data_IF_368590471961
#
_entry.id   IF_368590471961
#
_cell.length_a   1.000
_cell.length_b   1.000
_cell.length_c   1.000
_cell.angle_alpha   90.00
_cell.angle_beta   90.00
_cell.angle_gamma   90.00
#
_symmetry.space_group_name_H-M   'P 1'
#
loop_
_entity.id
_entity.type
_entity.pdbx_description
1 polymer ?
#
# COMPACT_ATOMS: atom_id res chain seq x y z
N UNK A 1 0.77 3.93 1.60
CA UNK A 1 1.54 5.65 2.06
C UNK A 1 0.67 6.49 2.59
N UNK A 2 -0.38 6.90 1.77
CA UNK A 2 -1.58 8.03 2.46
C UNK A 2 -2.49 7.37 3.58
N UNK A 3 -2.93 6.32 2.82
CA UNK A 3 -4.16 5.92 3.80
C UNK A 3 -3.65 6.00 5.32
N UNK A 4 -2.18 5.18 5.66
CA UNK A 4 -2.06 5.89 6.87
C UNK A 4 -2.19 6.92 7.72
N UNK A 5 -1.51 8.06 7.24
CA UNK A 5 -1.58 9.43 7.54
C UNK A 5 -2.98 10.13 7.21
N UNK A 6 -4.01 9.57 6.65
CA UNK A 6 -5.04 10.18 6.21
C UNK A 6 -6.07 8.99 7.56
N UNK A 7 -5.48 7.80 7.89
CA UNK A 7 -5.91 7.63 9.22
C UNK A 7 -5.76 7.90 10.56
N UNK A 8 -4.42 8.34 10.79
CA UNK A 8 -4.11 9.19 11.69
C UNK A 8 -4.72 10.85 11.78
N UNK A 9 -4.62 11.02 11.06
CA UNK A 9 -5.13 12.57 10.56
C UNK A 9 -6.40 12.78 11.34
N UNK A 10 -7.71 11.36 10.95
CA UNK A 10 -9.01 11.49 11.26
C UNK A 10 -8.86 10.93 13.11
N UNK A 11 -8.20 10.14 13.30
CA UNK A 11 -7.72 10.05 14.66
C UNK A 11 -7.42 10.97 15.88
N UNK A 12 -6.85 11.82 15.19
CA UNK A 12 -6.10 13.20 16.07
C UNK A 12 -7.08 14.24 15.26
N UNK A 13 -8.40 14.05 14.53
CA UNK A 13 -9.36 14.91 14.33
C UNK A 13 -10.65 15.19 15.82
N UNK A 14 -10.76 16.30 16.49
CA UNK A 14 -11.85 16.37 17.38
C UNK A 14 -13.12 16.40 17.11
N UNK A 15 -13.56 16.47 15.59
CA UNK A 15 -14.39 16.73 15.23
C UNK A 15 -14.84 15.54 13.83
N UNK A 16 -14.59 14.54 13.94
CA UNK A 16 -14.42 13.76 12.67
C UNK A 16 -16.00 13.51 11.81
N UNK A 17 -15.92 14.20 10.79
CA UNK A 17 -16.92 14.36 10.19
C UNK A 17 -17.55 12.78 9.59
N UNK A 18 -17.34 11.68 9.37
CA UNK A 18 -17.26 10.29 9.15
C UNK A 18 -16.86 9.24 10.20
N UNK A 19 -16.88 8.20 10.58
CA UNK A 19 -16.45 6.73 11.16
C UNK A 19 -15.11 6.16 10.19
N UNK A 20 -14.54 6.03 10.79
CA UNK A 20 -13.64 5.33 9.86
C UNK A 20 -13.45 3.77 10.27
N UNK A 21 -13.85 3.00 9.69
CA UNK A 21 -13.91 1.65 9.56
C UNK A 21 -12.73 0.71 10.04
N UNK A 22 -11.81 1.10 9.26
CA UNK A 22 -10.73 0.46 9.30
C UNK A 22 -9.85 0.63 7.91
N UNK A 23 -8.45 0.34 7.87
CA UNK A 23 -7.91 0.44 7.16
C UNK A 23 -6.65 -0.69 6.47
N UNK A 24 -7.15 -0.75 4.78
CA UNK A 24 -6.52 -2.07 4.63
C UNK A 24 -5.26 -1.41 3.44
N UNK A 25 -4.55 -1.98 3.65
CA UNK A 25 -2.93 -1.52 3.57
C UNK A 25 -2.07 -2.61 2.76
N UNK A 26 -1.55 -2.61 1.61
CA UNK A 26 -0.56 -3.31 0.82
C UNK A 26 0.39 -2.55 0.02
N UNK A 27 1.63 -2.95 -0.49
CA UNK A 27 2.15 -2.20 -1.68
C UNK A 27 3.62 -1.50 -0.72
N UNK A 28 3.68 -1.26 0.55
CA UNK A 28 4.76 -0.62 1.26
C UNK A 28 5.32 -1.52 2.57
N UNK A 29 6.55 -1.78 2.21
CA UNK A 29 6.72 -2.61 3.70
C UNK A 29 7.57 -1.34 4.38
N UNK A 30 8.39 -1.50 4.91
CA UNK A 30 9.43 -1.33 6.24
C UNK A 30 10.64 -1.00 5.75
N UNK A 31 11.39 -2.09 4.98
CA UNK A 31 12.78 -2.31 4.01
C UNK A 31 12.39 -1.93 2.77
N UNK A 32 12.93 -1.11 2.02
CA UNK A 32 13.15 -0.70 0.34
C UNK A 32 14.06 -1.86 -0.03
N UNK A 33 13.97 -2.62 -1.44
CA UNK A 33 15.05 -3.80 -1.87
C UNK A 33 15.87 -2.69 -2.19
N UNK A 34 17.40 -3.29 -2.14
CA UNK A 34 17.96 -2.45 -2.85
C UNK A 34 18.46 -2.42 -4.12
N UNK A 35 18.52 -1.49 -4.97
CA UNK A 35 17.80 -0.91 -6.50
C UNK A 35 18.82 -2.09 -7.05
N UNK A 36 17.64 -2.61 -7.92
CA UNK A 36 18.40 -3.51 -9.28
C UNK A 36 19.49 -2.51 -10.04
N UNK A 37 20.72 -2.59 -10.53
CA UNK A 37 21.72 -1.82 -11.00
C UNK A 37 21.01 -0.61 -12.26
N UNK A 38 19.91 -0.74 -12.02
CA UNK A 38 19.14 -0.08 -13.60
C UNK A 38 18.43 1.53 -12.81
N UNK A 39 19.11 2.57 -12.97
CA UNK A 39 19.21 3.83 -12.01
C UNK A 39 17.64 4.49 -11.70
N UNK A 40 17.32 5.00 -10.95
CA UNK A 40 15.90 5.99 -11.24
C UNK A 40 14.69 5.69 -12.24
N UNK A 41 13.85 4.88 -12.20
CA UNK A 41 12.99 5.11 -13.10
C UNK A 41 12.80 6.38 -14.26
N UNK A 42 12.85 6.28 -15.24
CA UNK A 42 12.56 7.38 -16.23
C UNK A 42 11.20 7.81 -15.87
N UNK A 43 11.00 9.39 -15.81
CA UNK A 43 9.77 9.87 -15.42
C UNK A 43 9.62 10.82 -16.72
N UNK A 44 7.80 10.53 -17.32
CA UNK A 44 7.59 11.50 -18.03
C UNK A 44 6.72 12.86 -17.35
N UNK A 45 7.67 14.26 -17.65
CA UNK A 45 7.03 14.85 -17.01
C UNK A 45 5.94 15.11 -17.56
N UNK A 46 4.68 15.72 -16.36
CA UNK A 46 3.57 15.99 -16.89
C UNK A 46 3.48 18.08 -16.60
N UNK A 47 4.03 18.75 -15.80
CA UNK A 47 4.55 19.58 -15.30
C UNK A 47 5.71 20.05 -14.18
N UNK A 48 5.87 21.19 -13.84
CA UNK A 48 7.15 21.02 -12.83
C UNK A 48 7.00 20.36 -11.47
N UNK A 49 6.00 19.56 -11.00
CA UNK A 49 5.39 19.36 -10.05
C UNK A 49 4.81 17.18 -10.28
N UNK A 50 4.32 17.67 -11.25
CA UNK A 50 4.02 16.19 -11.13
C UNK A 50 4.55 15.22 -12.53
N UNK A 51 4.05 14.16 -12.47
CA UNK A 51 5.17 13.36 -14.04
C UNK A 51 3.55 12.09 -13.69
N UNK A 52 4.26 11.29 -15.23
CA UNK A 52 3.70 10.04 -15.70
C UNK A 52 4.70 8.72 -15.29
N UNK A 53 4.61 7.76 -15.17
CA UNK A 53 5.07 6.49 -15.11
C UNK A 53 5.42 6.13 -16.50
N UNK A 54 6.34 5.46 -16.99
CA UNK A 54 6.25 5.60 -18.83
C UNK A 54 5.65 4.13 -18.79
N UNK A 55 4.73 3.88 -19.62
CA UNK A 55 3.78 2.51 -19.49
C UNK A 55 4.58 1.56 -19.85
N UNK A 56 5.55 1.32 -20.31
CA UNK A 56 6.22 0.15 -20.69
C UNK A 56 7.32 -0.67 -19.59
N UNK A 57 7.64 0.59 -18.74
CA UNK A 57 8.38 0.08 -17.79
C UNK A 57 7.62 -0.10 -16.13
N UNK A 58 6.57 0.70 -15.98
CA UNK A 58 5.11 0.46 -15.15
C UNK A 58 5.05 -1.04 -14.77
N UNK A 59 4.73 -1.50 -16.36
CA UNK A 59 4.00 -2.76 -16.56
C UNK A 59 4.69 -3.80 -16.21
N UNK A 60 6.22 -3.72 -16.51
CA UNK A 60 7.23 -4.76 -16.26
C UNK A 60 7.48 -4.82 -14.49
N UNK A 61 7.43 -3.61 -13.82
CA UNK A 61 7.81 -3.43 -12.75
C UNK A 61 6.12 -3.76 -11.79
N UNK A 62 5.51 -3.71 -12.36
CA UNK A 62 4.07 -3.82 -11.77
C UNK A 62 3.85 -4.90 -11.61
N UNK A 63 3.68 -5.68 -13.08
CA UNK A 63 2.86 -6.50 -13.12
C UNK A 63 4.52 -7.97 -13.85
N UNK A 64 4.48 -8.82 -12.61
CA UNK A 64 5.72 -9.88 -12.98
C UNK A 64 4.88 -11.06 -13.72
N UNK A 65 6.01 -11.02 -14.99
CA UNK A 65 5.35 -12.55 -16.08
C UNK A 65 4.50 -13.40 -15.73
N UNK A 66 3.02 -13.59 -15.85
CA UNK A 66 2.47 -15.20 -15.72
C UNK A 66 2.11 -14.87 -14.80
N UNK A 67 1.80 -13.76 -13.98
CA UNK A 67 0.91 -13.62 -12.71
C UNK A 67 -0.59 -12.99 -12.79
N UNK A 68 -0.88 -12.36 -13.76
CA UNK A 68 -1.64 -11.72 -14.63
C UNK A 68 -1.81 -12.04 -15.69
N UNK A 69 -3.56 -11.67 -16.28
CA UNK A 69 -4.61 -11.89 -17.18
C UNK A 69 -3.59 -11.00 -18.09
N UNK A 70 -3.72 -11.23 -19.74
CA UNK A 70 -2.29 -10.35 -20.56
C UNK A 70 -3.75 -9.00 -20.67
N UNK A 71 -5.19 -8.94 -20.77
CA UNK A 71 -5.84 -8.21 -20.93
C UNK A 71 -5.90 -6.96 -19.99
N UNK A 72 -5.33 -7.46 -18.88
CA UNK A 72 -5.08 -6.17 -17.41
C UNK A 72 -4.16 -5.48 -18.13
N UNK A 73 -3.40 -5.24 -19.20
CA UNK A 73 -2.87 -4.35 -19.54
C UNK A 73 -3.25 -3.81 -20.99
N UNK A 74 -4.66 -3.91 -21.24
CA UNK A 74 -5.15 -2.65 -22.23
C UNK A 74 -6.04 -2.04 -21.25
N UNK A 75 -5.91 -2.16 -19.71
CA UNK A 75 -5.92 -0.47 -19.22
C UNK A 75 -4.73 -0.19 -18.53
N UNK A 76 -3.40 -0.29 -18.86
CA UNK A 76 -2.65 0.53 -18.21
C UNK A 76 -2.52 1.50 -18.49
N UNK A 77 -3.12 2.00 -19.91
CA UNK A 77 -2.69 3.74 -19.99
C UNK A 77 -4.28 4.33 -19.28
N UNK A 78 -5.27 3.79 -19.43
CA UNK A 78 -6.66 4.16 -18.53
C UNK A 78 -5.98 4.46 -16.64
N UNK A 79 -5.38 3.24 -16.22
CA UNK A 79 -4.86 3.01 -14.83
C UNK A 79 -3.42 4.71 -14.53
N UNK A 80 -3.20 5.03 -15.79
CA UNK A 80 -1.74 5.74 -15.23
C UNK A 80 -2.00 7.57 -14.97
N UNK A 81 -2.18 7.16 -13.77
CA UNK A 81 -2.22 8.48 -13.25
C UNK A 81 -0.82 9.60 -12.80
N UNK A 82 -1.03 10.73 -13.14
CA UNK A 82 -0.04 11.60 -13.06
C UNK A 82 0.13 11.47 -11.22
N UNK A 83 1.56 11.46 -10.73
CA UNK A 83 2.10 11.14 -9.26
C UNK A 83 3.27 12.49 -9.14
N UNK A 84 2.92 13.38 -7.62
CA UNK A 84 3.39 14.27 -7.33
C UNK A 84 5.19 13.44 -7.60
N UNK A 85 5.87 14.20 -8.16
CA UNK A 85 7.21 14.08 -8.20
C UNK A 85 8.03 14.29 -6.73
N UNK A 86 7.47 14.98 -5.85
CA UNK A 86 8.11 15.73 -4.47
C UNK A 86 7.91 14.37 -3.46
N UNK A 87 6.49 13.35 -3.81
CA UNK A 87 6.16 12.02 -2.65
C UNK A 87 6.97 11.07 -3.31
N UNK A 88 7.34 10.85 -4.35
CA UNK A 88 8.88 9.82 -5.08
C UNK A 88 10.11 10.41 -4.51
N UNK A 89 10.72 11.41 -5.07
CA UNK A 89 11.73 12.21 -4.78
C UNK A 89 11.52 12.29 -2.86
N UNK A 90 11.14 12.33 -2.63
CA UNK A 90 11.40 12.46 -0.22
C UNK A 90 11.00 10.92 0.16
N UNK A 91 10.10 9.94 -0.33
CA UNK A 91 9.59 9.07 0.19
C UNK A 91 10.68 8.48 0.96
N UNK A 92 11.99 7.77 0.44
CA UNK A 92 13.43 6.97 0.60
C UNK A 92 13.56 7.29 2.21
N UNK A 93 14.10 9.29 1.88
CA UNK A 93 14.85 9.64 2.94
C UNK A 93 13.89 10.44 4.15
N UNK A 94 12.72 10.96 3.85
CA UNK A 94 12.00 11.62 5.09
C UNK A 94 10.90 10.94 5.36
N UNK A 95 10.23 9.79 4.64
CA UNK A 95 9.15 9.06 5.19
C UNK A 95 9.37 8.29 5.88
N UNK A 96 10.15 7.73 4.93
CA UNK A 96 10.61 5.75 5.53
C UNK A 96 10.92 6.05 6.89
N UNK A 97 12.34 6.53 7.10
CA UNK A 97 12.15 6.63 8.54
C UNK A 97 11.65 6.80 9.70
N UNK A 98 10.52 7.56 9.51
CA UNK A 98 9.97 7.78 10.70
C UNK A 98 8.40 7.65 10.44
N UNK A 99 8.07 6.66 9.25
CA UNK A 99 6.61 6.39 9.17
C UNK A 99 6.05 5.43 10.46
N UNK A 100 6.63 4.23 11.23
CA UNK A 100 6.56 3.65 12.30
C UNK A 100 6.00 4.11 13.43
N UNK A 101 6.61 5.72 13.58
CA UNK A 101 6.47 5.84 15.18
C UNK A 101 6.03 7.28 15.04
N UNK A 102 5.85 8.02 13.71
CA UNK A 102 5.19 9.54 13.56
C UNK A 102 4.12 9.37 13.11
N UNK A 103 3.63 8.21 12.68
CA UNK A 103 2.41 7.67 11.78
C UNK A 103 1.51 6.51 12.19
N UNK A 104 2.00 5.32 11.81
CA UNK A 104 1.24 4.01 12.32
C UNK A 104 1.22 3.58 13.44
N UNK A 105 1.98 3.94 14.60
CA UNK A 105 1.45 4.02 16.04
C UNK A 105 0.58 5.28 16.24
N UNK A 106 -0.24 6.25 15.95
CA UNK A 106 -1.30 6.77 16.15
C UNK A 106 -2.72 6.66 15.27
N UNK A 107 -2.30 5.29 14.59
CA UNK A 107 -3.99 4.29 13.87
C UNK A 107 -4.22 4.03 15.04
N UNK A 108 -5.80 4.11 15.19
CA UNK A 108 -7.08 3.36 15.90
C UNK A 108 -7.46 2.59 15.41
N UNK A 109 -8.36 3.02 14.41
CA UNK A 109 -8.76 1.92 13.05
C UNK A 109 -8.20 0.71 13.53
N UNK A 110 -9.31 -0.45 13.50
CA UNK A 110 -8.36 -2.15 12.82
C UNK A 110 -7.89 -1.75 11.80
N UNK A 111 -6.67 -2.57 11.63
CA UNK A 111 -5.65 -2.46 10.01
C UNK A 111 -5.55 -3.90 9.93
N UNK A 112 -5.82 -3.90 8.59
CA UNK A 112 -5.58 -5.69 7.80
C UNK A 112 -4.17 -4.86 6.87
N UNK A 113 -3.20 -5.49 6.74
CA UNK A 113 -1.47 -5.61 6.06
C UNK A 113 -1.04 -6.08 5.58
N UNK A 114 -0.82 -6.35 4.31
CA UNK A 114 -0.10 -7.43 3.59
C UNK A 114 1.44 -6.97 2.67
N UNK A 115 1.97 -7.41 2.21
CA UNK A 115 3.43 -7.61 1.83
C UNK A 115 3.26 -8.79 0.72
N UNK A 116 3.44 -8.76 -0.66
CA UNK A 116 3.37 -9.72 -1.60
C UNK A 116 4.79 -9.91 -2.25
N UNK A 117 5.24 -10.89 -2.15
CA UNK A 117 6.64 -11.31 -2.47
C UNK A 117 7.93 -10.90 -3.07
N UNK A 118 6.77 -11.16 -4.28
CA UNK A 118 7.55 -10.55 -5.66
C UNK A 118 7.41 -8.92 -5.76
N UNK A 119 7.70 -8.05 -4.73
CA UNK A 119 7.35 -7.09 -4.83
C UNK A 119 8.45 -6.14 -4.92
N UNK A 120 8.78 -5.77 -5.90
CA UNK A 120 9.98 -4.67 -6.49
C UNK A 120 10.83 -3.81 -5.69
N UNK A 121 9.72 -2.92 -5.10
CA UNK A 121 10.51 -2.01 -4.33
C UNK A 121 10.66 -2.47 -2.73
N UNK A 122 10.07 -3.01 -2.31
CA UNK A 122 9.92 -3.77 -0.58
C UNK A 122 10.48 -5.28 -0.68
N UNK A 123 11.10 -5.40 0.90
CA UNK A 123 11.30 -6.40 1.31
C UNK A 123 10.41 -7.10 1.80
N UNK A 124 9.46 -8.44 1.02
CA UNK A 124 8.34 -9.19 1.59
C UNK A 124 8.87 -10.28 2.37
N UNK A 125 9.55 -10.45 3.92
CA UNK A 125 9.36 -11.65 4.33
C UNK A 125 8.77 -11.70 5.44
N UNK A 126 8.57 -12.83 6.42
CA UNK A 126 7.44 -13.04 7.72
C UNK A 126 8.37 -11.69 8.44
N UNK A 127 9.48 -11.48 8.77
CA UNK A 127 10.01 -10.52 9.54
C UNK A 127 9.99 -9.19 9.37
N UNK A 128 9.69 -8.89 8.19
CA UNK A 128 9.38 -7.43 7.82
C UNK A 128 8.04 -7.10 7.56
N UNK A 129 6.57 -8.17 7.91
CA UNK A 129 5.14 -7.98 8.15
C UNK A 129 5.51 -7.74 9.68
N UNK A 130 5.49 -8.81 10.23
CA UNK A 130 5.91 -8.71 11.95
C UNK A 130 6.48 -7.24 12.33
N UNK A 131 7.15 -6.32 11.54
CA UNK A 131 7.83 -5.53 11.48
C UNK A 131 6.54 -4.25 11.24
N UNK A 132 6.19 -4.30 10.46
CA UNK A 132 5.12 -3.71 9.87
C UNK A 132 3.91 -3.33 10.77
N UNK A 133 3.45 -5.09 10.69
CA UNK A 133 2.05 -4.97 11.90
C UNK A 133 2.16 -4.24 13.40
N UNK A 134 3.88 -4.53 14.08
CA UNK A 134 4.07 -4.05 15.55
C UNK A 134 4.03 -2.20 15.46
N UNK A 135 4.21 -1.77 14.24
CA UNK A 135 4.15 -0.41 14.02
C UNK A 135 2.84 0.32 14.51
N UNK A 136 1.58 -0.61 14.19
CA UNK A 136 0.20 0.00 14.90
C UNK A 136 -0.08 -0.43 15.82
N UNK A 137 0.66 0.33 16.88
CA UNK A 137 0.68 -0.01 18.12
C UNK A 137 -0.62 0.33 19.20
N UNK A 138 -1.35 1.54 18.72
CA UNK A 138 -2.63 1.82 18.81
C UNK A 138 -3.60 1.25 18.26
N UNK A 139 -3.59 0.87 17.20
CA UNK A 139 -4.68 0.11 16.37
C UNK A 139 -5.76 -0.91 17.58
N UNK A 140 -6.72 -1.16 17.14
CA UNK A 140 -7.52 -1.96 18.50
C UNK A 140 -7.34 -3.50 17.68
N UNK A 141 -6.76 -3.68 16.04
CA UNK A 141 -6.73 -4.86 15.71
C UNK A 141 -5.52 -4.34 14.89
N UNK A 142 -4.93 -5.71 14.33
CA UNK A 142 -3.86 -5.70 12.77
C UNK A 142 -3.74 -6.95 12.56
N UNK A 143 -3.87 -7.52 11.35
CA UNK A 143 -3.91 -8.76 10.58
C UNK A 143 -3.14 -8.37 9.67
N UNK A 144 -1.70 -9.13 10.07
CA UNK A 144 -0.86 -9.01 8.85
C UNK A 144 -0.89 -10.53 7.88
N UNK A 145 0.13 -10.47 6.82
CA UNK A 145 0.06 -11.36 6.16
C UNK A 145 1.04 -11.32 4.75
N UNK A 146 1.55 -12.09 4.61
CA UNK A 146 2.57 -12.42 3.14
C UNK A 146 2.06 -12.74 2.55
N UNK A 147 1.85 -12.67 0.88
CA UNK A 147 1.02 -13.23 0.14
C UNK A 147 2.06 -13.93 -0.96
N UNK A 148 2.21 -15.21 -0.93
CA UNK A 148 3.98 -15.94 -1.75
C UNK A 148 3.15 -15.94 -3.01
N UNK A 149 4.43 -15.47 -4.08
CA UNK A 149 4.04 -15.71 -5.65
C UNK A 149 3.31 -14.31 -6.40
N UNK A 150 2.97 -13.32 -5.17
CA UNK A 150 2.13 -12.57 -5.66
C UNK A 150 2.77 -11.27 -6.36
N UNK A 151 2.23 -10.51 -7.22
CA UNK A 151 3.51 -9.26 -8.21
C UNK A 151 3.12 -8.09 -6.81
N UNK A 152 3.62 -6.77 -7.21
CA UNK A 152 3.04 -5.75 -6.73
C UNK A 152 1.71 -5.38 -6.68
N UNK A 153 0.88 -5.50 -8.25
CA UNK A 153 -0.40 -5.01 -8.38
C UNK A 153 -1.35 -6.13 -8.00
N UNK A 154 -1.31 -6.76 -6.96
CA UNK A 154 -1.79 -7.93 -6.61
C UNK A 154 -3.25 -8.03 -6.92
N UNK A 155 -4.19 -6.71 -6.78
CA UNK A 155 -5.57 -6.67 -6.67
C UNK A 155 -6.01 -6.43 -8.61
N UNK A 156 -4.83 -6.59 -9.01
CA UNK A 156 -4.76 -6.80 -10.89
C UNK A 156 -4.19 -8.15 -11.17
N UNK A 157 -4.11 -9.28 -10.59
CA UNK A 157 -3.27 -10.43 -10.59
C UNK A 157 -4.40 -11.44 -10.80
N UNK A 158 -3.78 -12.72 -10.87
CA UNK A 158 -4.22 -14.23 -10.16
C UNK A 158 -4.94 -14.22 -8.81
N UNK A 159 -4.16 -13.77 -8.00
CA UNK A 159 -4.31 -13.62 -6.85
C UNK A 159 -5.66 -12.23 -6.51
N UNK A 160 -5.90 -11.41 -7.31
CA UNK A 160 -7.02 -9.93 -7.08
C UNK A 160 -8.32 -11.19 -6.47
N UNK A 161 -9.00 -11.73 -6.66
CA UNK A 161 -9.99 -12.70 -6.23
C UNK A 161 -9.71 -13.20 -4.42
N UNK A 162 -8.95 -13.98 -4.31
CA UNK A 162 -8.05 -14.06 -2.79
C UNK A 162 -8.23 -12.31 -2.02
N UNK A 163 -7.83 -11.96 -2.70
CA UNK A 163 -7.04 -10.53 -1.82
C UNK A 163 -8.61 -9.83 -1.91
N UNK A 164 -9.42 -9.82 -2.43
CA UNK A 164 -10.72 -8.77 -2.33
C UNK A 164 -11.34 -9.77 -1.57
N UNK A 165 -11.42 -10.86 -1.86
CA UNK A 165 -12.51 -11.71 -0.50
C UNK A 165 -12.06 -11.31 0.76
N UNK A 166 -10.57 -11.47 0.95
CA UNK A 166 -10.37 -10.83 2.36
C UNK A 166 -10.95 -9.06 2.66
N UNK A 167 -10.35 -8.75 1.64
CA UNK A 167 -10.40 -7.27 2.15
C UNK A 167 -12.02 -6.61 2.27
N UNK A 168 -13.27 -7.57 1.68
CA UNK A 168 -14.29 -7.13 1.91
C UNK A 168 -14.73 -8.25 2.95
N UNK A 169 -14.20 -9.11 3.53
CA UNK A 169 -14.63 -10.07 5.13
C UNK A 169 -13.67 -9.13 6.39
N UNK A 170 -12.84 -8.69 5.62
CA UNK A 170 -12.21 -7.13 6.60
C UNK A 170 -13.15 -6.30 7.36
N UNK A 171 -13.49 -5.65 6.19
CA UNK A 171 -14.88 -4.15 5.98
C UNK A 171 -16.25 -5.07 6.64
N UNK A 172 -16.85 -5.69 6.49
CA UNK A 172 -17.44 -6.55 7.30
C UNK A 172 -17.46 -6.74 8.34
N UNK A 173 -16.50 -7.27 9.14
CA UNK A 173 -15.89 -7.46 10.08
C UNK A 173 -15.85 -6.17 11.04
N UNK A 174 -15.47 -5.11 10.36
CA UNK A 174 -15.21 -3.87 10.63
C UNK A 174 -16.59 -3.68 11.05
N UNK A 175 -17.23 -2.91 10.02
CA UNK A 175 -18.85 -2.33 10.33
C UNK A 175 -19.70 -2.99 11.16
N UNK A 176 -19.84 -4.43 11.67
CA UNK A 176 -19.77 -5.14 12.39
C UNK A 176 -19.19 -4.49 14.24
N UNK A 177 -18.13 -4.69 14.11
CA UNK A 177 -17.72 -3.89 15.16
C UNK A 177 -17.90 -2.24 15.64
N UNK A 178 -18.22 -1.79 14.77
CA UNK A 178 -19.13 -0.26 14.72
C UNK A 178 -20.17 -0.38 15.34
N UNK A 179 -21.09 -0.97 14.75
CA UNK A 179 -22.26 -1.35 15.58
C UNK A 179 -22.26 -1.63 16.85
N UNK A 180 -21.70 -2.52 17.25
CA UNK A 180 -21.71 -3.36 18.52
C UNK A 180 -21.37 -2.36 19.29
N UNK A 181 -20.37 -1.17 18.81
CA UNK A 181 -19.47 -0.06 19.68
C UNK A 181 -20.03 0.98 20.07
N UNK A 182 -21.53 1.29 19.62
CA UNK A 182 -22.29 2.62 19.51
C UNK A 182 -23.64 1.81 20.30
#
# INVERSE_FOLDING_TARGET
MPGIVTAVLHAQDKTPLYPLGGLIASGMGNKQSLPTTNGSPSHLPVDNDYALFPLSAKDNIMFKPGTFDPEILEHSERLNAPYPLSEVSQFAALWLPIWKQKWAAHVLAPVMFALVEDDPFFVATEQEIETCVRAFKNSARVDGSLIPGAPHCVELSHWSQGWYARCFGFAMECAAGFASST
#
